data_IF_985685952744
#
_entry.id   IF_985685952744
#
_cell.length_a   1.000
_cell.length_b   1.000
_cell.length_c   1.000
_cell.angle_alpha   90.00
_cell.angle_beta   90.00
_cell.angle_gamma   90.00
#
_symmetry.space_group_name_H-M   'P 1'
#
loop_
_entity.id
_entity.type
_entity.pdbx_description
1 polymer ?
#
# COMPACT_ATOMS: atom_id res chain seq x y z
N UNK A 1 -46.18 -74.26 1.47
CA UNK A 1 -46.52 -72.24 1.04
C UNK A 1 -44.91 -71.90 1.70
N UNK A 2 -44.43 -71.63 0.29
CA UNK A 2 -42.83 -71.07 0.30
C UNK A 2 -42.89 -69.42 0.47
N UNK A 3 -42.01 -69.20 1.62
CA UNK A 3 -41.68 -67.55 1.93
C UNK A 3 -41.03 -66.91 1.12
N UNK A 4 -41.10 -65.77 0.36
CA UNK A 4 -39.96 -65.60 -0.74
C UNK A 4 -39.87 -63.71 0.15
N UNK A 5 -38.59 -63.82 0.38
CA UNK A 5 -38.02 -62.88 1.36
C UNK A 5 -37.69 -61.77 0.23
N UNK A 6 -38.14 -60.81 -0.14
CA UNK A 6 -37.75 -59.62 -1.33
C UNK A 6 -36.60 -59.05 -0.24
N UNK A 7 -35.61 -58.70 -0.57
CA UNK A 7 -34.34 -57.55 0.03
C UNK A 7 -34.37 -56.79 -1.04
N UNK A 8 -34.83 -55.61 -0.14
CA UNK A 8 -34.32 -54.19 -1.14
C UNK A 8 -33.17 -53.57 -1.11
N UNK A 9 -32.25 -53.91 -1.72
CA UNK A 9 -30.77 -52.84 -1.67
C UNK A 9 -31.18 -51.32 -2.67
N UNK A 10 -31.14 -51.14 -1.13
CA UNK A 10 -31.19 -49.60 -1.27
C UNK A 10 -29.77 -48.92 -1.76
N UNK A 11 -29.59 -48.78 -2.92
CA UNK A 11 -28.27 -48.27 -3.55
C UNK A 11 -28.22 -46.44 -2.99
N UNK A 12 -27.06 -46.45 -2.27
CA UNK A 12 -26.75 -44.99 -1.55
C UNK A 12 -25.91 -44.44 -2.97
N UNK A 13 -26.92 -43.41 -3.45
CA UNK A 13 -25.82 -42.96 -4.82
C UNK A 13 -25.11 -41.74 -3.42
N UNK A 14 -23.47 -41.81 -3.61
CA UNK A 14 -22.78 -41.72 -3.05
C UNK A 14 -22.29 -40.11 -4.00
N UNK A 15 -23.24 -38.97 -4.55
CA UNK A 15 -22.72 -37.69 -4.75
C UNK A 15 -21.27 -37.24 -5.01
N UNK A 16 -20.54 -37.13 -6.40
CA UNK A 16 -18.64 -37.24 -5.96
C UNK A 16 -18.78 -35.85 -5.13
N UNK A 17 -18.06 -35.53 -4.57
CA UNK A 17 -17.69 -34.56 -3.75
C UNK A 17 -16.67 -33.77 -5.18
N UNK A 18 -17.00 -32.89 -5.80
CA UNK A 18 -16.15 -32.59 -6.76
C UNK A 18 -15.42 -31.34 -5.98
N UNK A 19 -13.88 -32.09 -5.91
CA UNK A 19 -12.96 -31.11 -5.18
C UNK A 19 -12.72 -29.94 -5.62
N UNK A 20 -12.73 -28.66 -5.27
CA UNK A 20 -12.53 -27.73 -5.61
C UNK A 20 -11.68 -27.22 -6.38
N UNK A 21 -11.24 -26.98 -8.00
CA UNK A 21 -10.24 -26.29 -8.46
C UNK A 21 -9.44 -25.45 -7.93
N UNK A 22 -8.30 -25.72 -7.51
CA UNK A 22 -7.51 -24.73 -6.69
C UNK A 22 -7.13 -23.86 -8.01
N UNK A 23 -7.16 -22.29 -7.80
CA UNK A 23 -6.51 -21.43 -8.46
C UNK A 23 -5.14 -21.32 -9.01
N UNK A 24 -4.66 -21.34 -9.85
CA UNK A 24 -3.16 -20.91 -10.35
C UNK A 24 -2.55 -19.63 -9.55
N UNK A 25 -1.06 -20.29 -9.02
CA UNK A 25 -0.59 -19.31 -8.41
C UNK A 25 0.40 -18.34 -8.74
N UNK A 26 -0.47 -17.46 -8.78
CA UNK A 26 -0.01 -16.20 -9.83
C UNK A 26 -0.52 -15.98 -10.69
N UNK A 27 -0.74 -14.06 -11.21
CA UNK A 27 -0.89 -14.21 -12.76
C UNK A 27 0.20 -13.60 -13.51
N UNK A 28 0.23 -13.95 -14.41
CA UNK A 28 1.46 -13.71 -15.55
C UNK A 28 1.88 -12.43 -16.33
N UNK A 29 1.15 -11.31 -15.75
CA UNK A 29 0.92 -9.86 -15.89
C UNK A 29 1.75 -9.44 -14.86
N UNK A 30 1.60 -9.83 -14.12
CA UNK A 30 2.29 -9.30 -12.55
C UNK A 30 3.88 -9.33 -12.84
N UNK A 31 4.25 -10.63 -13.43
CA UNK A 31 5.62 -10.67 -13.93
C UNK A 31 6.45 -9.56 -14.86
N UNK A 32 5.07 -9.20 -15.85
CA UNK A 32 5.62 -8.39 -16.70
C UNK A 32 5.63 -6.84 -16.08
N UNK A 33 4.46 -6.70 -14.90
CA UNK A 33 4.58 -5.33 -14.76
C UNK A 33 5.94 -5.08 -13.84
N UNK A 34 6.17 -6.37 -13.15
CA UNK A 34 7.34 -6.18 -12.20
C UNK A 34 8.77 -5.75 -13.26
N UNK A 35 8.91 -6.42 -14.56
CA UNK A 35 10.05 -5.46 -15.06
C UNK A 35 9.88 -4.22 -16.26
N UNK A 36 8.62 -3.57 -15.75
CA UNK A 36 8.42 -2.61 -16.78
C UNK A 36 8.88 -1.31 -16.21
N UNK A 37 9.31 -1.13 -15.14
CA UNK A 37 9.18 0.63 -14.93
C UNK A 37 10.88 0.55 -15.03
N UNK A 38 10.64 1.48 -15.66
CA UNK A 38 12.32 2.04 -16.38
C UNK A 38 12.83 3.45 -15.38
N UNK A 39 13.94 2.88 -15.12
CA UNK A 39 15.02 3.70 -14.62
C UNK A 39 15.33 5.30 -15.37
N UNK A 40 15.92 5.04 -16.86
CA UNK A 40 15.75 5.79 -17.60
C UNK A 40 14.40 7.12 -17.90
N UNK A 41 13.55 6.75 -17.32
CA UNK A 41 12.18 7.77 -17.33
C UNK A 41 12.15 8.12 -16.00
N UNK A 42 12.29 7.06 -14.97
CA UNK A 42 12.34 7.83 -13.62
C UNK A 42 13.47 9.25 -13.85
N UNK A 43 14.68 8.91 -13.64
CA UNK A 43 15.87 9.61 -13.97
C UNK A 43 15.68 10.97 -14.82
N UNK A 44 14.57 10.75 -15.75
CA UNK A 44 13.90 11.98 -16.51
C UNK A 44 12.75 12.93 -15.56
N UNK A 45 12.40 12.24 -15.06
CA UNK A 45 11.03 12.86 -14.15
C UNK A 45 11.71 13.44 -13.26
N UNK A 46 12.89 12.66 -12.61
CA UNK A 46 13.76 13.15 -11.17
C UNK A 46 14.26 14.54 -11.78
N UNK A 47 14.79 14.75 -12.72
CA UNK A 47 15.85 15.59 -13.03
C UNK A 47 14.89 16.86 -13.92
N UNK A 48 13.89 16.82 -13.93
CA UNK A 48 12.76 17.55 -14.19
C UNK A 48 12.41 18.33 -13.03
N UNK A 49 11.52 17.47 -11.98
CA UNK A 49 11.38 18.07 -10.50
C UNK A 49 12.46 18.90 -10.41
N UNK A 50 13.70 18.28 -10.30
CA UNK A 50 14.93 19.46 -9.46
C UNK A 50 15.26 20.23 -10.48
N UNK A 51 14.77 20.44 -11.90
CA UNK A 51 14.75 21.81 -12.35
C UNK A 51 13.91 22.83 -12.07
N UNK A 52 12.58 22.64 -11.28
CA UNK A 52 12.39 23.47 -10.44
C UNK A 52 13.06 24.80 -9.39
N UNK A 53 14.16 23.89 -9.09
CA UNK A 53 15.35 24.96 -8.07
C UNK A 53 14.71 24.74 -6.94
N UNK A 54 13.21 25.05 -6.15
CA UNK A 54 13.04 24.46 -5.10
C UNK A 54 11.45 24.01 -5.53
N UNK A 55 10.62 23.28 -4.27
CA UNK A 55 9.25 22.60 -4.25
C UNK A 55 8.24 22.90 -2.72
N UNK A 56 9.27 23.41 -2.21
CA UNK A 56 8.74 24.01 -0.89
C UNK A 56 7.60 24.59 -0.93
N UNK A 57 6.29 24.03 0.08
CA UNK A 57 5.20 23.79 -0.06
C UNK A 57 4.79 25.51 -0.33
N UNK A 58 5.09 26.57 0.16
CA UNK A 58 4.99 27.90 0.47
C UNK A 58 6.07 28.32 -0.93
N UNK A 59 6.67 28.34 -1.33
CA UNK A 59 7.04 28.74 -2.74
C UNK A 59 6.12 29.32 -3.60
N UNK A 60 6.97 29.80 -4.51
CA UNK A 60 6.01 30.44 -5.94
C UNK A 60 4.94 29.80 -6.22
N UNK A 61 4.42 30.49 -6.58
CA UNK A 61 2.88 29.49 -7.53
C UNK A 61 2.75 30.06 -8.93
N UNK A 62 3.24 30.91 -9.31
CA UNK A 62 2.75 31.89 -10.44
C UNK A 62 3.75 31.66 -11.52
N UNK A 63 5.16 31.50 -11.42
CA UNK A 63 6.18 30.72 -12.41
C UNK A 63 5.92 29.76 -13.24
N UNK A 64 6.26 29.33 -14.28
CA UNK A 64 6.45 28.46 -14.48
C UNK A 64 7.36 27.56 -15.15
N UNK A 65 8.81 27.83 -14.49
CA UNK A 65 9.63 27.59 -14.39
C UNK A 65 10.26 27.28 -12.90
N UNK A 66 9.62 27.95 -11.78
CA UNK A 66 10.24 27.40 -10.45
C UNK A 66 9.33 27.82 -9.63
N UNK A 67 9.36 26.87 -8.56
CA UNK A 67 8.48 26.58 -7.44
C UNK A 67 7.63 25.75 -7.15
N UNK A 68 6.47 25.42 -6.38
CA UNK A 68 5.65 24.20 -6.09
C UNK A 68 4.73 24.60 -7.55
N UNK A 69 4.20 25.89 -7.40
CA UNK A 69 3.72 26.00 -8.79
C UNK A 69 3.94 25.44 -10.28
N UNK A 70 4.92 25.55 -10.29
CA UNK A 70 5.32 24.86 -11.89
C UNK A 70 5.44 23.20 -11.76
N UNK A 71 5.95 22.73 -10.47
CA UNK A 71 6.14 21.41 -10.34
C UNK A 71 4.64 20.57 -10.56
N UNK A 72 3.88 21.44 -9.74
CA UNK A 72 2.17 20.91 -9.63
C UNK A 72 2.01 20.92 -11.13
N UNK A 73 2.01 21.84 -11.85
CA UNK A 73 1.45 22.04 -12.62
C UNK A 73 2.08 20.64 -14.21
N UNK A 74 3.11 20.69 -14.33
CA UNK A 74 4.21 20.03 -14.74
C UNK A 74 3.62 18.15 -14.69
N UNK A 75 3.49 17.76 -13.33
CA UNK A 75 2.57 16.72 -12.63
C UNK A 75 1.53 16.41 -13.67
N UNK A 76 0.70 17.34 -13.48
CA UNK A 76 -0.48 17.15 -13.66
C UNK A 76 -0.75 17.69 -15.33
N UNK A 77 0.10 17.64 -16.16
CA UNK A 77 0.62 17.59 -17.57
C UNK A 77 0.68 15.92 -17.63
N UNK A 78 1.81 16.13 -16.75
CA UNK A 78 2.48 14.23 -17.20
C UNK A 78 1.20 12.97 -16.95
N UNK A 79 0.47 13.43 -15.91
CA UNK A 79 -0.50 12.96 -15.97
C UNK A 79 -1.97 12.15 -16.88
N UNK A 80 -2.01 13.89 -17.44
CA UNK A 80 -2.32 14.22 -19.29
C UNK A 80 -2.16 13.70 -19.86
N UNK A 81 -1.02 13.38 -19.88
CA UNK A 81 0.01 12.76 -21.02
C UNK A 81 -0.41 11.15 -20.70
N UNK A 82 -0.16 10.90 -20.19
CA UNK A 82 -0.39 9.38 -19.45
C UNK A 82 -1.80 8.65 -19.82
N UNK A 83 -3.07 10.17 -19.77
CA UNK A 83 -4.50 10.01 -19.96
C UNK A 83 -4.23 9.07 -21.10
N UNK A 84 -3.78 10.47 -22.07
CA UNK A 84 -3.78 10.17 -23.87
C UNK A 84 -3.50 9.00 -24.37
N UNK A 85 -2.23 8.61 -23.68
CA UNK A 85 -1.42 7.76 -24.31
C UNK A 85 -2.45 6.26 -24.02
N UNK A 86 -2.76 6.02 -22.80
CA UNK A 86 -4.22 5.10 -22.65
C UNK A 86 -5.43 4.98 -23.38
N UNK A 87 -5.64 6.49 -24.16
CA UNK A 87 -7.15 6.69 -23.94
C UNK A 87 -8.16 7.27 -23.79
N UNK A 88 -8.08 7.86 -22.67
CA UNK A 88 -8.44 9.10 -21.77
C UNK A 88 -8.78 7.96 -20.46
N UNK A 89 -7.89 7.53 -19.98
CA UNK A 89 -8.12 6.40 -19.02
C UNK A 89 -8.23 6.32 -17.77
N UNK A 90 -7.37 7.68 -17.62
CA UNK A 90 -7.35 8.27 -16.24
C UNK A 90 -7.99 9.83 -16.07
N UNK A 91 -8.60 10.00 -14.68
CA UNK A 91 -9.20 11.01 -14.54
C UNK A 91 -8.37 12.00 -13.70
N UNK A 92 -7.71 13.08 -14.11
CA UNK A 92 -6.56 14.09 -13.69
C UNK A 92 -7.41 15.03 -13.19
N UNK A 93 -6.67 15.70 -12.10
CA UNK A 93 -7.91 16.62 -10.89
C UNK A 93 -6.52 17.19 -9.90
N UNK A 94 -7.25 18.17 -9.30
CA UNK A 94 -6.44 18.80 -7.73
C UNK A 94 -7.28 18.65 -6.77
N UNK A 95 -6.46 17.72 -5.83
CA UNK A 95 -7.24 18.04 -4.39
C UNK A 95 -6.26 19.20 -3.70
N UNK A 96 -7.31 19.81 -2.83
CA UNK A 96 -6.74 20.66 -2.40
C UNK A 96 -7.82 22.00 -1.14
N UNK A 97 -7.34 22.19 -0.28
CA UNK A 97 -7.51 23.07 0.98
C UNK A 97 -6.78 24.19 1.11
N UNK A 98 -7.19 25.10 1.37
CA UNK A 98 -6.11 26.21 2.58
C UNK A 98 -6.01 25.82 3.83
N UNK A 99 -4.61 26.11 4.45
CA UNK A 99 -4.36 25.66 5.25
C UNK A 99 -3.66 27.14 6.16
N UNK A 100 -4.19 27.46 7.62
CA UNK A 100 -3.03 28.67 8.25
C UNK A 100 -2.87 28.18 9.84
N UNK A 101 -2.55 28.78 10.34
CA UNK A 101 -2.00 29.19 11.72
C UNK A 101 -1.70 27.77 12.19
N UNK A 102 -1.07 27.26 11.55
CA UNK A 102 0.08 25.88 11.76
C UNK A 102 1.34 26.80 11.80
N UNK A 103 2.34 25.58 12.64
CA UNK A 103 3.58 25.64 13.06
C UNK A 103 4.70 26.33 11.59
N UNK A 104 4.03 25.36 10.55
CA UNK A 104 5.53 25.35 9.67
C UNK A 104 4.13 26.49 8.28
N UNK A 105 2.97 26.45 8.46
CA UNK A 105 1.94 27.32 7.56
C UNK A 105 1.67 28.39 8.17
N UNK A 106 1.54 29.31 9.26
CA UNK A 106 1.68 30.67 9.99
C UNK A 106 0.54 31.55 9.20
N UNK A 107 0.77 31.80 7.78
CA UNK A 107 -0.27 32.55 7.10
C UNK A 107 -0.98 31.70 6.44
N UNK A 108 -2.03 32.16 5.93
CA UNK A 108 -2.97 31.32 4.85
C UNK A 108 -2.00 30.92 3.38
N UNK A 109 -2.14 29.56 3.31
CA UNK A 109 -1.51 29.05 1.96
C UNK A 109 -2.74 27.94 1.70
N UNK A 110 -2.39 27.87 -0.08
CA UNK A 110 -3.35 26.88 -0.68
C UNK A 110 -1.99 25.66 -0.94
N UNK A 111 -2.58 24.83 -0.11
CA UNK A 111 -1.90 23.21 -0.27
C UNK A 111 -2.42 22.17 -1.33
N UNK A 112 -1.87 22.26 -2.55
CA UNK A 112 -2.30 21.57 -3.95
C UNK A 112 -1.48 20.49 -4.30
N UNK A 113 -2.16 19.24 -4.26
CA UNK A 113 -1.84 17.99 -4.83
C UNK A 113 -2.48 17.61 -6.23
N UNK A 114 -1.71 16.86 -6.49
CA UNK A 114 -2.22 16.01 -7.95
C UNK A 114 -2.73 14.90 -7.91
N UNK A 115 -3.82 14.56 -8.57
CA UNK A 115 -4.55 13.19 -8.11
C UNK A 115 -5.17 12.59 -9.59
N UNK A 116 -4.73 11.59 -9.86
CA UNK A 116 -5.30 10.77 -11.17
C UNK A 116 -5.62 9.37 -10.79
N UNK A 117 -6.85 9.41 -11.33
CA UNK A 117 -7.77 8.18 -10.70
C UNK A 117 -8.02 6.86 -12.19
N UNK A 118 -7.37 5.56 -11.87
CA UNK A 118 -7.66 4.72 -13.43
C UNK A 118 -8.79 4.11 -12.44
N UNK A 119 -10.11 4.65 -13.03
CA UNK A 119 -11.77 3.67 -12.74
C UNK A 119 -11.41 2.25 -12.65
N UNK A 120 -11.99 1.68 -12.11
CA UNK A 120 -12.32 -0.16 -11.70
C UNK A 120 -13.41 -0.09 -12.72
N UNK A 121 -13.54 -1.33 -13.14
CA UNK A 121 -14.54 -2.02 -14.21
C UNK A 121 -15.60 -2.52 -13.48
N UNK A 122 -15.48 -3.29 -12.49
CA UNK A 122 -16.66 -3.92 -11.65
C UNK A 122 -17.00 -3.38 -10.59
N UNK A 123 -15.63 -2.83 -9.29
CA UNK A 123 -15.60 -2.50 -8.20
C UNK A 123 -15.16 -0.99 -7.93
N UNK A 124 -16.00 0.19 -8.51
CA UNK A 124 -15.08 1.34 -9.00
C UNK A 124 -15.17 2.03 -7.31
N UNK A 125 -16.08 1.38 -6.63
CA UNK A 125 -15.78 2.18 -5.05
C UNK A 125 -15.01 2.01 -4.42
N UNK A 126 -13.97 0.84 -4.80
CA UNK A 126 -12.61 -0.05 -4.03
C UNK A 126 -11.33 0.60 -4.77
N UNK A 127 -10.70 1.40 -3.46
CA UNK A 127 -9.27 1.92 -3.88
C UNK A 127 -8.41 1.31 -3.34
N UNK A 128 -6.85 0.95 -4.04
CA UNK A 128 -5.88 1.42 -3.88
C UNK A 128 -4.79 2.42 -4.40
N UNK A 129 -4.11 3.13 -3.58
CA UNK A 129 -3.18 4.24 -3.44
C UNK A 129 -2.12 3.88 -3.72
N UNK A 130 -1.49 5.36 -4.67
CA UNK A 130 -0.02 4.89 -4.21
C UNK A 130 0.42 6.30 -3.75
N UNK A 131 1.54 7.05 -3.70
CA UNK A 131 1.39 8.38 -3.46
C UNK A 131 3.39 8.72 -3.50
N UNK A 132 3.55 9.82 -3.71
CA UNK A 132 5.09 10.38 -3.30
C UNK A 132 4.44 12.26 -2.83
N UNK A 133 5.34 12.67 -2.33
CA UNK A 133 5.42 14.23 -2.19
C UNK A 133 6.27 14.90 -3.02
N UNK A 134 5.20 16.11 -3.42
CA UNK A 134 5.82 17.10 -4.38
C UNK A 134 6.57 17.69 -3.85
N UNK A 135 6.55 18.57 -2.52
CA UNK A 135 7.25 19.18 -1.84
C UNK A 135 8.67 19.20 -1.06
N UNK A 136 9.89 19.94 -1.21
CA UNK A 136 11.09 19.63 -0.97
C UNK A 136 11.78 21.20 0.13
N UNK A 137 12.53 20.72 0.77
CA UNK A 137 12.85 21.72 2.46
C UNK A 137 14.86 21.87 1.79
N UNK A 138 15.35 23.13 2.22
CA UNK A 138 16.16 22.67 3.26
C UNK A 138 16.15 22.55 4.25
N UNK A 139 17.59 22.93 5.54
CA UNK A 139 17.11 22.72 6.60
C UNK A 139 16.56 23.75 7.52
N UNK A 140 16.61 24.83 7.24
CA UNK A 140 15.03 25.75 7.69
C UNK A 140 13.89 25.36 7.02
N UNK A 141 13.15 24.57 7.57
CA UNK A 141 11.83 24.29 7.31
C UNK A 141 10.85 25.33 6.75
N UNK A 142 10.94 26.61 7.08
CA UNK A 142 10.48 28.42 6.55
C UNK A 142 10.68 28.90 5.01
N UNK A 143 12.25 28.01 5.20
CA UNK A 143 12.78 28.72 3.64
C UNK A 143 12.41 28.39 2.30
N UNK A 144 11.19 28.83 1.80
CA UNK A 144 10.87 29.15 0.75
C UNK A 144 10.95 29.49 -0.69
N UNK A 145 12.20 29.77 -0.46
CA UNK A 145 13.21 31.09 -1.61
C UNK A 145 14.41 30.40 -1.53
N UNK A 146 15.24 29.18 -1.60
CA UNK A 146 16.50 28.78 -1.26
C UNK A 146 16.65 27.29 -2.31
N UNK A 147 17.58 27.22 -3.44
CA UNK A 147 17.49 26.16 -4.05
C UNK A 147 17.46 24.82 -3.19
N UNK A 148 16.15 23.81 -3.21
CA UNK A 148 16.00 22.78 -2.39
C UNK A 148 15.37 22.05 -3.45
N UNK A 149 16.46 20.87 -4.02
CA UNK A 149 16.02 19.87 -5.48
C UNK A 149 15.65 19.10 -5.02
N UNK A 150 15.63 18.48 -3.57
CA UNK A 150 14.94 17.36 -3.26
C UNK A 150 14.70 16.61 -4.09
N UNK A 151 16.04 16.07 -4.95
CA UNK A 151 15.92 14.79 -5.83
C UNK A 151 15.93 13.18 -5.11
N UNK A 152 15.80 12.85 -4.08
CA UNK A 152 15.44 11.93 -3.49
C UNK A 152 14.15 12.38 -2.13
N UNK A 153 14.24 13.27 -1.72
CA UNK A 153 13.23 13.47 -0.99
C UNK A 153 12.42 14.70 -1.38
N UNK A 154 11.20 14.60 -2.27
CA UNK A 154 10.99 13.50 -2.58
C UNK A 154 10.80 13.65 -3.80
N UNK A 155 11.65 13.91 -5.16
CA UNK A 155 10.94 13.72 -6.36
C UNK A 155 11.29 12.04 -6.77
N UNK A 156 11.99 11.56 -5.98
CA UNK A 156 12.39 9.51 -6.35
C UNK A 156 10.71 9.40 -6.25
N UNK A 157 9.73 9.76 -5.41
CA UNK A 157 8.54 8.96 -5.01
C UNK A 157 7.35 9.52 -6.03
N UNK A 158 7.78 10.91 -6.19
CA UNK A 158 6.84 11.71 -7.54
C UNK A 158 6.90 10.51 -8.77
N UNK A 159 8.56 10.34 -8.54
CA UNK A 159 8.81 9.60 -10.60
C UNK A 159 8.45 8.28 -10.26
N UNK A 160 8.28 7.78 -9.31
CA UNK A 160 7.75 6.64 -9.17
C UNK A 160 6.56 6.27 -9.26
N UNK A 161 5.71 7.06 -8.52
CA UNK A 161 4.09 7.21 -8.71
C UNK A 161 3.65 7.32 -9.71
N UNK A 162 4.64 8.62 -11.06
CA UNK A 162 4.48 8.41 -12.85
C UNK A 162 4.44 7.29 -13.10
N UNK A 163 5.77 6.97 -12.82
CA UNK A 163 6.08 5.61 -13.52
C UNK A 163 5.13 4.41 -13.25
N UNK A 164 4.52 4.51 -12.35
CA UNK A 164 3.58 3.38 -11.67
C UNK A 164 2.45 3.69 -12.82
N UNK A 165 1.97 4.72 -12.77
CA UNK A 165 0.73 5.01 -14.00
C UNK A 165 0.99 4.75 -15.57
N UNK A 166 2.29 5.37 -15.83
CA UNK A 166 2.39 4.75 -17.21
C UNK A 166 2.67 3.14 -17.49
N UNK A 167 2.77 2.36 -16.33
CA UNK A 167 2.80 0.71 -16.59
C UNK A 167 1.35 0.42 -16.10
N UNK A 168 0.93 0.70 -15.22
CA UNK A 168 -0.26 0.09 -14.95
C UNK A 168 -1.59 0.69 -16.04
N UNK A 169 -2.05 1.73 -15.90
CA UNK A 169 -2.71 2.40 -17.57
C UNK A 169 -2.53 1.45 -18.66
N UNK A 170 -2.00 0.78 -18.94
CA UNK A 170 -1.70 -0.24 -19.88
C UNK A 170 -3.00 -2.01 -19.64
N UNK A 171 -3.11 -1.67 -18.17
CA UNK A 171 -3.94 -2.49 -17.84
C UNK A 171 -5.54 -2.21 -17.57
N UNK A 172 -6.75 -2.81 -17.49
CA UNK A 172 -7.67 -2.97 -16.71
C UNK A 172 -8.08 -3.75 -15.37
N UNK A 173 -8.96 -3.19 -14.63
CA UNK A 173 -8.36 -3.49 -13.02
C UNK A 173 -10.35 -3.52 -12.46
N UNK A 174 -10.88 -4.47 -11.93
CA UNK A 174 -11.69 -4.85 -11.16
C UNK A 174 -12.09 -3.27 -9.99
N UNK A 175 -10.78 -2.80 -9.39
CA UNK A 175 -10.61 -2.44 -8.34
C UNK A 175 -9.87 -0.92 -8.94
N UNK A 176 -10.67 0.18 -7.91
CA UNK A 176 -9.75 1.76 -8.81
C UNK A 176 -8.65 1.69 -8.29
N UNK A 177 -7.22 2.53 -9.31
CA UNK A 177 -6.13 2.83 -8.98
C UNK A 177 -5.99 4.51 -8.55
N UNK A 178 -5.12 4.95 -7.87
CA UNK A 178 -5.29 6.18 -7.90
C UNK A 178 -3.77 6.43 -6.94
N UNK A 179 -3.22 7.20 -8.08
CA UNK A 179 -1.80 7.99 -8.28
C UNK A 179 -2.37 9.53 -8.07
N UNK A 180 -0.95 9.54 -6.49
CA UNK A 180 -1.29 10.92 -5.77
C UNK A 180 -0.01 11.80 -5.75
N UNK A 181 0.58 12.86 -6.36
CA UNK A 181 1.44 13.66 -5.83
C UNK A 181 0.81 14.49 -4.87
N UNK A 182 1.30 14.45 -3.70
CA UNK A 182 1.07 14.81 -2.45
C UNK A 182 1.97 16.13 -1.66
N UNK A 183 1.47 17.46 -1.35
CA UNK A 183 1.96 18.53 -1.52
C UNK A 183 1.76 18.84 0.34
N UNK A 184 2.65 19.45 0.98
CA UNK A 184 2.62 19.80 2.12
C UNK A 184 3.06 18.66 3.05
N UNK A 185 3.89 17.77 2.56
CA UNK A 185 4.51 17.01 3.17
C UNK A 185 5.55 17.42 4.83
N UNK A 186 6.16 18.11 4.04
CA UNK A 186 7.41 18.57 4.91
C UNK A 186 6.95 19.87 6.14
N UNK A 187 5.56 20.34 5.54
CA UNK A 187 4.84 21.15 6.60
C UNK A 187 3.72 20.68 7.77
N UNK A 188 3.64 20.01 7.36
CA UNK A 188 3.06 18.54 8.38
C UNK A 188 1.85 17.99 7.72
N UNK A 189 2.10 16.80 6.53
CA UNK A 189 1.46 16.17 6.31
C UNK A 189 0.14 16.66 5.20
N UNK A 190 -0.36 17.77 5.22
CA UNK A 190 -1.43 18.15 4.64
C UNK A 190 -1.90 17.73 3.73
N UNK A 191 -1.40 17.60 2.12
CA UNK A 191 -1.94 16.72 1.38
C UNK A 191 -2.24 15.32 1.83
N UNK A 192 -1.73 14.56 2.71
CA UNK A 192 -2.47 13.51 3.05
C UNK A 192 -3.61 13.89 4.25
N UNK A 193 -3.70 14.85 4.85
CA UNK A 193 -4.73 15.28 5.22
C UNK A 193 -6.12 15.51 4.28
N UNK A 194 -5.46 16.48 3.30
CA UNK A 194 -7.34 16.19 2.46
C UNK A 194 -7.26 15.55 1.75
N UNK A 195 -6.51 14.68 1.18
CA UNK A 195 -7.03 13.73 0.66
C UNK A 195 -7.74 12.60 1.01
N UNK A 196 -7.45 12.31 2.37
CA UNK A 196 -7.91 11.38 3.31
C UNK A 196 -9.41 11.61 3.90
N UNK A 197 -9.56 12.89 3.97
CA UNK A 197 -10.66 13.45 4.37
C UNK A 197 -11.67 13.52 3.28
N UNK A 198 -11.30 13.86 2.51
CA UNK A 198 -11.82 13.55 0.94
C UNK A 198 -12.43 12.43 0.72
N UNK A 199 -11.65 11.23 0.57
CA UNK A 199 -11.60 9.72 0.64
C UNK A 199 -13.01 9.34 1.61
N UNK A 200 -12.90 10.07 2.76
CA UNK A 200 -14.03 9.85 3.91
C UNK A 200 -15.09 10.11 4.08
N UNK A 201 -14.92 11.46 3.59
CA UNK A 201 -16.32 12.04 2.98
C UNK A 201 -16.97 11.27 1.62
N UNK A 202 -16.60 11.21 0.55
CA UNK A 202 -17.00 10.19 -0.49
C UNK A 202 -17.01 8.88 -0.28
N UNK A 203 -16.64 8.45 1.31
CA UNK A 203 -17.30 6.71 0.83
C UNK A 203 -16.41 5.99 -0.05
N UNK A 204 -14.73 6.50 0.00
CA UNK A 204 -14.12 5.81 -0.81
C UNK A 204 -13.53 4.10 0.30
N UNK A 205 -13.91 3.20 -0.38
CA UNK A 205 -13.17 1.93 0.33
C UNK A 205 -11.84 1.94 -0.22
N UNK A 206 -11.11 2.43 0.90
CA UNK A 206 -9.29 2.48 0.38
C UNK A 206 -8.93 1.04 0.96
N UNK A 207 -8.53 0.10 0.50
CA UNK A 207 -7.65 -1.23 1.04
C UNK A 207 -6.40 -0.96 1.02
N UNK A 208 -6.07 -0.19 0.34
CA UNK A 208 -4.28 -0.16 0.40
C UNK A 208 -3.66 1.99 0.44
N UNK A 209 -2.76 1.90 0.76
CA UNK A 209 -2.01 3.30 0.80
C UNK A 209 -0.16 3.02 0.47
N UNK A 210 0.03 3.04 -0.40
CA UNK A 210 1.91 2.97 -0.27
C UNK A 210 1.99 4.28 -0.42
N UNK A 211 2.67 4.94 0.39
CA UNK A 211 3.02 6.19 0.51
C UNK A 211 4.77 5.75 0.22
N UNK A 212 5.55 6.41 -0.96
CA UNK A 212 6.66 6.67 -1.24
C UNK A 212 7.40 7.57 -0.75
N UNK A 213 8.63 7.66 -0.08
CA UNK A 213 9.27 8.43 0.55
C UNK A 213 10.49 8.52 1.27
N UNK A 214 11.20 8.81 0.32
CA UNK A 214 12.78 8.60 -0.47
C UNK A 214 12.73 7.10 -0.65
N UNK A 215 12.82 7.19 -2.43
CA UNK A 215 12.95 5.46 -2.64
C UNK A 215 14.45 5.71 -3.52
N UNK A 216 15.14 6.36 -3.62
CA UNK A 216 16.46 6.68 -4.45
C UNK A 216 17.30 6.26 -3.97
N UNK A 217 18.29 6.20 -2.65
CA UNK A 217 19.45 6.51 -2.81
C UNK A 217 19.44 4.88 -2.01
N UNK A 218 20.80 4.52 -1.75
CA UNK A 218 21.36 3.20 -1.49
C UNK A 218 22.63 3.34 -0.55
N UNK A 219 23.32 4.31 -0.23
CA UNK A 219 24.75 4.50 0.50
C UNK A 219 23.96 5.53 1.66
N UNK A 220 23.88 4.64 2.66
CA UNK A 220 24.38 5.35 4.21
C UNK A 220 24.77 6.12 4.71
N UNK A 221 24.71 7.08 5.37
CA UNK A 221 25.89 7.89 6.27
C UNK A 221 26.65 7.26 7.09
N UNK A 222 26.35 5.93 7.44
CA UNK A 222 27.18 5.04 7.96
C UNK A 222 28.39 4.35 7.17
N UNK A 223 28.18 4.82 5.94
CA UNK A 223 28.78 3.91 4.95
C UNK A 223 28.40 2.23 4.25
N UNK A 224 27.30 1.95 5.22
CA UNK A 224 26.41 0.67 4.34
C UNK A 224 25.94 1.07 2.72
N UNK A 225 26.24 0.38 1.92
CA UNK A 225 25.43 0.66 0.70
C UNK A 225 24.64 -0.91 0.18
N UNK A 226 23.23 -0.67 0.26
CA UNK A 226 22.35 -1.65 0.09
C UNK A 226 21.29 -0.86 -1.00
N UNK A 227 21.50 -1.95 -1.99
CA UNK A 227 20.12 -1.65 -3.06
C UNK A 227 19.12 -3.37 -3.37
N UNK A 228 18.96 -3.71 -2.01
CA UNK A 228 18.59 -5.04 -2.30
C UNK A 228 17.39 -5.12 -1.65
N UNK A 229 17.24 -4.17 -0.11
CA UNK A 229 16.35 -4.07 0.94
C UNK A 229 15.18 -3.01 0.39
N UNK A 230 14.08 -3.20 0.90
CA UNK A 230 13.36 -2.22 1.39
C UNK A 230 13.05 -2.33 2.24
N UNK A 231 12.49 -0.77 3.14
CA UNK A 231 11.95 -0.28 4.44
C UNK A 231 10.09 -0.72 4.13
N UNK A 232 9.47 -1.48 4.84
CA UNK A 232 8.06 -1.11 4.93
C UNK A 232 7.52 -0.95 6.28
N UNK A 233 7.14 0.50 6.68
CA UNK A 233 6.77 1.27 8.24
C UNK A 233 5.67 0.25 7.86
N UNK A 234 4.91 0.50 9.16
CA UNK A 234 3.72 -0.55 9.10
C UNK A 234 2.99 -0.22 10.58
N UNK A 235 1.61 0.63 10.71
CA UNK A 235 1.38 0.85 12.00
C UNK A 235 0.84 -0.53 12.73
N UNK A 236 1.28 -1.24 14.31
CA UNK A 236 0.62 -2.32 14.96
C UNK A 236 -0.74 -2.14 15.28
N UNK A 237 -1.09 -1.42 15.95
CA UNK A 237 -2.15 -0.81 16.40
C UNK A 237 -3.09 0.26 15.68
N UNK A 238 -4.08 0.18 15.54
CA UNK A 238 -4.95 1.51 14.87
C UNK A 238 -5.19 2.37 15.77
N UNK A 239 -5.01 4.05 15.55
CA UNK A 239 -5.49 5.04 16.14
C UNK A 239 -7.29 5.07 16.00
N UNK A 240 -7.91 4.45 15.40
CA UNK A 240 -9.26 4.23 15.56
C UNK A 240 -9.78 3.52 16.59
N UNK A 241 -8.77 2.69 16.81
CA UNK A 241 -9.64 1.36 17.71
C UNK A 241 -10.48 2.04 18.78
N UNK A 242 -11.80 0.69 19.17
CA UNK A 242 -12.22 1.20 20.81
C UNK A 242 -11.95 0.46 21.48
N UNK A 243 -12.61 0.93 22.99
CA UNK A 243 -11.62 0.46 24.22
C UNK A 243 -12.23 -0.98 23.99
N UNK A 244 -13.53 -1.60 23.51
CA UNK A 244 -13.63 -2.75 23.28
C UNK A 244 -12.93 -3.35 22.13
N UNK A 245 -12.54 -2.88 21.90
CA UNK A 245 -11.52 -3.74 20.67
C UNK A 245 -10.09 -3.85 21.17
N UNK A 246 -9.78 -3.05 21.88
CA UNK A 246 -8.34 -2.83 22.63
C UNK A 246 -8.35 -3.97 23.99
N UNK A 247 -9.52 -4.03 24.51
CA UNK A 247 -9.70 -5.13 25.86
C UNK A 247 -9.32 -6.06 25.18
N UNK A 248 -10.54 -6.85 23.69
CA UNK A 248 -10.26 -8.12 23.42
C UNK A 248 -9.03 -8.71 22.64
N UNK A 249 -8.38 -7.64 22.20
CA UNK A 249 -7.26 -8.07 21.27
C UNK A 249 -6.02 -8.28 22.98
N UNK A 250 -6.42 -7.18 24.07
CA UNK A 250 -5.09 -8.60 24.96
C UNK A 250 -4.99 -9.62 25.46
N UNK A 251 -6.54 -10.22 25.09
CA UNK A 251 -6.84 -11.62 24.97
C UNK A 251 -6.45 -12.53 23.93
N UNK A 252 -6.81 -12.00 22.66
CA UNK A 252 -6.53 -12.28 21.45
C UNK A 252 -4.94 -12.43 20.59
N UNK A 253 -4.60 -11.55 21.34
CA UNK A 253 -3.31 -11.20 20.63
C UNK A 253 -3.83 -9.68 19.13
N UNK A 254 -3.15 -10.06 18.44
CA UNK A 254 -3.25 -8.97 17.53
C UNK A 254 -2.32 -7.98 17.33
N UNK A 255 -1.43 -7.34 17.87
CA UNK A 255 -0.74 -5.63 18.32
C UNK A 255 -0.26 -6.08 17.00
N UNK A 256 0.64 -7.11 16.39
CA UNK A 256 1.31 -6.91 14.96
C UNK A 256 0.39 -7.17 13.99
N UNK A 257 -1.06 -7.62 13.60
CA UNK A 257 -2.15 -7.73 13.08
C UNK A 257 -2.58 -6.87 12.40
N UNK A 258 -2.78 -5.41 12.34
CA UNK A 258 -3.47 -4.19 12.20
C UNK A 258 -3.65 -4.61 10.65
N UNK A 259 -4.56 -3.73 9.62
CA UNK A 259 -4.72 -4.25 8.33
C UNK A 259 -3.76 -3.07 7.92
N UNK A 260 -2.72 -2.57 8.16
CA UNK A 260 -1.91 -1.87 7.96
C UNK A 260 -0.44 -3.07 8.10
N UNK A 261 -0.68 -3.39 8.92
CA UNK A 261 0.54 -4.19 9.05
C UNK A 261 0.40 -5.64 8.01
N UNK A 262 -0.88 -6.09 7.62
CA UNK A 262 -1.30 -6.99 7.32
C UNK A 262 -0.85 -7.10 5.15
N UNK A 263 -0.94 -5.33 5.33
CA UNK A 263 -1.02 -4.83 4.03
C UNK A 263 0.58 -4.76 3.75
N UNK A 264 1.47 -4.75 4.93
CA UNK A 264 3.22 -4.91 5.10
C UNK A 264 3.17 -6.27 4.75
N UNK A 265 3.03 -7.31 4.91
CA UNK A 265 2.82 -8.88 4.49
C UNK A 265 2.62 -9.11 3.36
N UNK A 266 1.43 -8.42 2.91
CA UNK A 266 1.24 -8.61 1.67
C UNK A 266 2.31 -7.73 0.38
N UNK A 267 3.05 -6.79 0.55
CA UNK A 267 3.76 -5.94 0.08
C UNK A 267 5.30 -7.08 -0.44
N UNK A 268 5.84 -7.85 1.17
CA UNK A 268 6.85 -8.64 1.61
C UNK A 268 6.77 -9.64 0.33
N UNK A 269 5.76 -10.83 0.48
CA UNK A 269 5.57 -11.69 -0.59
C UNK A 269 5.21 -11.49 -2.01
N UNK A 270 4.81 -9.81 -2.04
CA UNK A 270 4.81 -9.46 -3.42
C UNK A 270 6.50 -9.11 -3.86
N UNK A 271 7.12 -8.68 -3.07
CA UNK A 271 8.36 -8.72 -3.42
C UNK A 271 8.73 -10.12 -3.65
N UNK A 272 8.85 -11.29 -2.82
CA UNK A 272 9.60 -12.25 -2.88
C UNK A 272 8.80 -13.27 -4.87
N UNK A 273 7.82 -13.03 -4.79
CA UNK A 273 7.07 -13.70 -6.09
C UNK A 273 7.19 -12.78 -7.57
N UNK A 274 8.10 -11.95 -7.39
CA UNK A 274 7.69 -10.97 -8.61
C UNK A 274 9.00 -10.07 -8.53
N UNK A 275 9.70 -9.41 -7.42
CA UNK A 275 11.10 -8.30 -7.89
C UNK A 275 12.09 -8.94 -7.45
N UNK A 276 12.82 -10.03 -8.49
CA UNK A 276 13.97 -10.39 -8.14
C UNK A 276 15.06 -9.48 -7.54
N UNK A 277 15.92 -10.14 -6.38
CA UNK A 277 17.02 -9.23 -5.99
C UNK A 277 16.40 -7.69 -5.16
N UNK A 278 15.25 -8.21 -4.62
CA UNK A 278 14.66 -7.17 -3.66
C UNK A 278 13.81 -7.23 -2.58
N UNK A 279 14.42 -7.73 -1.25
CA UNK A 279 13.47 -8.44 -0.22
C UNK A 279 13.23 -6.81 0.54
N UNK A 280 12.17 -6.96 1.52
CA UNK A 280 11.41 -6.03 2.51
C UNK A 280 12.22 -6.48 3.61
N UNK A 281 12.64 -5.26 3.87
CA UNK A 281 12.50 -5.06 5.62
C UNK A 281 11.17 -4.51 6.41
N UNK A 282 10.11 -5.54 6.80
CA UNK A 282 8.72 -4.80 7.85
C UNK A 282 9.38 -4.39 9.41
N UNK A 283 9.05 -3.02 9.06
CA UNK A 283 9.37 -2.14 10.41
C UNK A 283 8.12 -2.11 11.08
N UNK A 284 8.04 -2.91 12.41
CA UNK A 284 6.78 -3.23 13.20
C UNK A 284 7.28 -1.75 13.84
N UNK A 285 6.90 -0.69 13.31
CA UNK A 285 6.77 1.12 13.44
C UNK A 285 5.76 1.68 12.53
N UNK A 286 4.89 2.41 13.45
CA UNK A 286 4.23 3.61 12.12
C UNK A 286 5.04 4.21 11.16
N UNK A 287 6.42 5.24 11.53
CA UNK A 287 7.53 5.41 11.04
C UNK A 287 8.59 5.57 11.50
N UNK A 288 9.18 5.98 10.84
CA UNK A 288 11.01 6.26 11.69
C UNK A 288 10.48 7.22 13.11
N UNK A 289 11.50 7.02 14.03
CA UNK A 289 11.51 7.35 15.38
C UNK A 289 11.67 8.90 15.33
N UNK A 290 10.00 9.81 15.49
CA UNK A 290 10.14 10.84 15.75
C UNK A 290 9.72 11.73 14.41
N UNK A 291 9.44 11.12 13.60
CA UNK A 291 9.16 11.44 11.65
C UNK A 291 8.02 10.50 11.92
N UNK A 292 7.63 10.96 10.51
CA UNK A 292 6.19 10.66 9.91
C UNK A 292 6.52 10.50 7.87
N UNK A 293 5.34 10.34 7.66
CA UNK A 293 5.23 10.45 6.05
C UNK A 293 3.21 10.53 5.94
N UNK A 294 3.17 11.12 4.26
CA UNK A 294 1.79 10.62 4.35
C UNK A 294 0.92 9.88 4.15
N UNK A 295 1.12 8.69 4.42
CA UNK A 295 0.53 7.82 5.35
C UNK A 295 -0.06 7.72 6.38
N UNK A 296 0.61 8.40 7.60
CA UNK A 296 -0.13 8.84 8.68
C UNK A 296 -1.40 9.07 8.64
N UNK A 297 -1.95 10.68 7.79
CA UNK A 297 -2.98 10.50 7.93
C UNK A 297 -4.00 10.39 7.28
N UNK A 298 -4.08 9.12 6.50
CA UNK A 298 -4.75 7.63 6.28
C UNK A 298 -4.54 6.81 7.31
N UNK A 299 -3.78 6.46 7.84
CA UNK A 299 -3.73 5.66 9.00
C UNK A 299 -4.65 5.98 10.50
N UNK A 300 -4.76 7.51 10.73
CA UNK A 300 -5.71 8.39 11.47
C UNK A 300 -7.12 8.43 10.92
N UNK A 301 -7.33 8.35 9.95
CA UNK A 301 -8.41 8.40 9.08
C UNK A 301 -9.04 6.70 9.20
N UNK A 302 -8.04 5.81 9.53
CA UNK A 302 -8.96 4.83 9.90
C UNK A 302 -8.16 3.66 8.12
N UNK A 303 -8.11 4.68 7.63
CA UNK A 303 -7.32 3.42 6.03
C UNK A 303 -6.09 2.81 6.39
N UNK A 304 -6.44 1.33 6.13
CA UNK A 304 -4.76 0.70 5.46
C UNK A 304 -3.87 1.50 4.65
N UNK A 305 -2.79 1.91 5.55
CA UNK A 305 -1.40 2.59 4.95
C UNK A 305 0.19 2.29 5.47
N UNK A 306 0.72 2.27 4.42
CA UNK A 306 2.21 2.05 4.54
C UNK A 306 3.17 3.13 4.04
N UNK A 307 4.65 3.15 4.62
CA UNK A 307 5.17 4.33 3.92
C UNK A 307 6.42 2.63 3.24
N UNK A 308 6.86 3.30 2.01
CA UNK A 308 7.47 2.53 1.38
C UNK A 308 9.04 3.39 1.16
N UNK A 309 10.17 3.18 1.45
CA UNK A 309 11.51 3.60 1.66
C UNK A 309 12.81 2.87 1.53
N UNK A 310 13.97 3.75 0.95
CA UNK A 310 14.78 3.14 1.07
C UNK A 310 15.21 2.52 3.09
N UNK A 311 16.75 1.84 2.29
CA UNK A 311 16.91 0.76 3.28
C UNK A 311 18.07 1.82 4.73
N UNK A 312 18.76 2.71 4.18
CA UNK A 312 19.80 3.50 4.61
C UNK A 312 19.39 4.92 4.17
N UNK A 313 19.62 5.93 5.26
CA UNK A 313 19.29 7.39 5.08
C UNK A 313 20.62 7.71 5.07
N UNK A 314 21.12 8.98 3.94
CA UNK A 314 22.15 9.72 4.35
C UNK A 314 22.08 10.99 4.71
N UNK A 315 22.08 11.64 5.97
CA UNK A 315 21.69 12.79 6.54
C UNK A 315 22.45 14.34 6.09
N UNK A 316 23.58 13.66 5.44
CA UNK A 316 24.21 15.09 4.42
C UNK A 316 23.22 15.66 3.31
N UNK A 317 22.59 14.83 2.81
CA UNK A 317 21.69 15.39 1.79
C UNK A 317 20.19 15.21 1.70
N UNK A 318 19.77 14.49 3.32
CA UNK A 318 18.48 14.92 3.60
C UNK A 318 18.11 16.45 4.25
N UNK A 319 16.94 17.35 3.77
CA UNK A 319 16.80 18.28 4.57
C UNK A 319 18.13 19.68 4.56
N UNK A 320 19.09 19.41 3.61
CA UNK A 320 20.43 20.48 3.59
C UNK A 320 20.25 21.51 3.04
N UNK A 321 20.94 22.60 2.93
CA UNK A 321 21.17 23.46 2.52
C UNK A 321 22.39 23.02 1.61
N UNK A 322 21.96 23.83 -0.27
CA UNK A 322 23.28 23.09 -0.50
C UNK A 322 24.71 24.11 -0.54
N UNK A 323 25.55 23.21 -0.29
CA UNK A 323 26.85 23.55 0.29
C UNK A 323 27.98 22.73 0.58
N UNK A 324 29.52 22.93 -0.02
CA UNK A 324 30.58 22.03 0.80
C UNK A 324 31.42 22.69 1.54
N UNK A 325 31.21 22.21 2.47
CA UNK A 325 32.27 22.75 3.80
C UNK A 325 33.07 21.21 4.48
N UNK A 326 34.07 21.70 4.96
CA UNK A 326 35.52 20.83 4.79
C UNK A 326 35.38 19.79 4.03
N UNK A 327 35.03 20.09 2.68
CA UNK A 327 35.26 18.36 1.48
C UNK A 327 34.34 17.65 1.93
N UNK A 328 32.87 18.40 2.62
CA UNK A 328 32.16 17.32 2.58
C UNK A 328 30.63 18.17 1.76
N UNK A 329 30.00 17.51 0.62
CA UNK A 329 29.02 18.03 -0.13
C UNK A 329 27.74 17.90 0.89
N UNK A 330 27.25 18.71 0.89
CA UNK A 330 25.62 18.88 1.84
C UNK A 330 24.37 19.08 0.42
N UNK A 331 23.08 18.52 0.54
CA UNK A 331 22.53 18.83 -0.15
C UNK A 331 21.31 17.54 -0.73
N UNK A 332 20.22 17.42 -1.36
CA UNK A 332 19.76 16.40 -2.19
C UNK A 332 19.61 16.66 -3.54
N UNK A 333 20.79 16.32 -3.73
CA UNK A 333 20.97 16.64 -5.24
C UNK A 333 20.52 15.19 -6.12
N UNK A 334 20.81 15.32 -7.50
CA UNK A 334 20.31 14.54 -8.75
C UNK A 334 21.81 13.17 -8.79
N UNK A 335 23.00 14.06 -7.59
CA UNK A 335 23.98 12.59 -7.54
C UNK A 335 23.96 11.58 -6.80
N UNK A 336 23.23 11.71 -5.58
CA UNK A 336 22.07 11.38 -4.52
C UNK A 336 21.67 10.02 -4.23
N UNK A 337 21.11 9.77 -6.18
CA UNK A 337 19.97 8.74 -6.38
C UNK A 337 20.21 7.64 -7.00
N UNK A 338 19.99 6.89 -6.88
CA UNK A 338 19.99 5.25 -7.89
C UNK A 338 18.82 4.91 -8.74
N UNK A 339 18.69 5.06 -9.77
CA UNK A 339 17.74 5.14 -10.37
C UNK A 339 17.19 3.66 -10.72
N UNK A 340 18.26 2.66 -10.78
CA UNK A 340 17.63 1.20 -10.65
C UNK A 340 16.89 0.30 -10.27
N UNK A 341 17.52 1.33 -8.68
CA UNK A 341 16.91 0.92 -6.82
C UNK A 341 15.83 1.62 -6.99
N UNK A 342 15.27 3.18 -7.62
CA UNK A 342 14.25 3.45 -7.40
C UNK A 342 13.25 2.75 -8.69
N UNK A 343 13.86 2.45 -9.80
CA UNK A 343 13.01 1.52 -10.56
C UNK A 343 12.64 -0.10 -9.75
N UNK A 344 13.38 -0.39 -9.15
CA UNK A 344 12.80 -1.60 -8.77
C UNK A 344 12.06 -1.51 -7.26
N UNK A 345 11.84 -0.15 -6.16
CA UNK A 345 11.02 0.39 -5.57
C UNK A 345 9.85 0.17 -6.14
N UNK A 346 9.99 0.91 -7.45
CA UNK A 346 8.52 1.27 -8.30
C UNK A 346 7.75 0.22 -8.73
N UNK A 347 8.46 -1.20 -9.07
CA UNK A 347 8.24 -2.31 -9.60
C UNK A 347 7.66 -2.95 -8.73
N UNK A 348 7.75 -2.73 -6.67
CA UNK A 348 7.57 -3.93 -5.64
C UNK A 348 5.97 -2.78 -5.77
N UNK A 349 5.85 -1.20 -5.88
CA UNK A 349 4.70 -0.83 -5.34
C UNK A 349 3.47 -1.08 -6.91
N UNK A 350 3.94 -1.12 -8.09
CA UNK A 350 3.24 -1.60 -9.54
C UNK A 350 2.32 -2.85 -9.22
N UNK A 351 3.80 -3.95 -8.61
CA UNK A 351 2.97 -5.56 -8.97
C UNK A 351 1.81 -5.68 -7.48
N UNK A 352 2.18 -4.67 -6.37
CA UNK A 352 0.95 -4.67 -5.13
C UNK A 352 -0.16 -3.88 -5.52
N UNK A 353 -0.02 -3.02 -6.32
CA UNK A 353 -1.23 -2.11 -6.62
C UNK A 353 -2.30 -3.13 -7.47
N UNK A 354 -1.27 -3.36 -8.98
CA UNK A 354 -2.06 -4.63 -9.69
C UNK A 354 -2.89 -5.64 -8.93
N UNK A 355 -1.72 -6.20 -8.19
CA UNK A 355 -2.58 -7.60 -7.15
C UNK A 355 -3.82 -7.16 -6.45
N UNK A 356 -3.35 -6.71 -5.91
CA UNK A 356 -4.65 -6.19 -4.77
C UNK A 356 -6.09 -5.54 -5.90
N UNK A 357 -5.62 -4.35 -7.12
CA UNK A 357 -6.35 -4.03 -7.60
C UNK A 357 -7.18 -5.07 -8.73
N UNK A 358 -6.95 -6.14 -9.22
CA UNK A 358 -7.18 -7.35 -9.75
C UNK A 358 -7.97 -8.20 -8.55
N UNK A 359 -7.35 -8.62 -7.84
CA UNK A 359 -8.28 -9.49 -6.50
C UNK A 359 -9.55 -9.57 -6.04
N UNK A 360 -10.40 -9.88 -5.70
CA UNK A 360 -11.57 -9.75 -4.78
C UNK A 360 -11.51 -8.88 -3.61
N UNK A 361 -12.05 -8.25 -3.42
CA UNK A 361 -12.71 -7.71 -2.12
C UNK A 361 -12.06 -8.31 -1.44
N UNK A 362 -11.24 -7.87 -0.44
CA UNK A 362 -10.84 -8.78 1.20
C UNK A 362 -12.33 -9.17 1.49
N UNK A 363 -12.34 -10.63 2.14
CA UNK A 363 -13.56 -10.74 2.70
C UNK A 363 -14.23 -10.50 4.04
N UNK A 364 -14.92 -9.82 4.63
CA UNK A 364 -15.43 -8.73 5.53
C UNK A 364 -15.62 -9.51 7.26
N UNK A 365 -15.89 -8.96 8.04
CA UNK A 365 -16.30 -9.80 9.51
C UNK A 365 -15.94 -10.88 9.52
N UNK A 366 -14.56 -11.61 9.93
CA UNK A 366 -13.99 -12.55 9.69
C UNK A 366 -13.78 -12.67 11.10
N UNK A 367 -14.33 -13.62 11.74
CA UNK A 367 -14.31 -14.05 13.21
C UNK A 367 -14.17 -15.60 12.98
N UNK A 368 -13.30 -15.49 14.48
CA UNK A 368 -12.73 -17.02 14.91
C UNK A 368 -13.33 -17.46 16.08
N UNK A 369 -13.27 -18.89 16.42
CA UNK A 369 -14.48 -20.17 16.98
C UNK A 369 -12.75 -20.91 17.34
N UNK A 370 -12.85 -21.57 18.78
CA UNK A 370 -12.13 -22.96 18.70
C UNK A 370 -11.24 -22.74 20.31
N UNK A 371 -11.77 -21.79 20.88
CA UNK A 371 -11.39 -22.44 22.59
C UNK A 371 -11.48 -23.16 23.36
N UNK A 372 -11.12 -24.17 23.60
CA UNK A 372 -10.96 -25.73 24.02
C UNK A 372 -10.87 -26.36 23.48
N UNK A 373 -10.38 -26.06 21.99
CA UNK A 373 -10.94 -27.13 20.88
C UNK A 373 -9.88 -27.65 20.65
N UNK A 374 -9.72 -28.92 19.80
CA UNK A 374 -8.68 -29.26 18.79
C UNK A 374 -8.57 -28.81 17.99
N UNK A 375 -9.46 -27.99 17.27
CA UNK A 375 -9.95 -27.81 16.16
C UNK A 375 -10.85 -25.79 15.88
N UNK A 376 -9.97 -25.18 15.51
CA UNK A 376 -10.40 -23.85 14.69
C UNK A 376 -11.01 -23.55 13.49
N UNK A 377 -12.08 -23.25 13.95
CA UNK A 377 -12.92 -22.47 12.94
C UNK A 377 -12.92 -21.28 12.41
N UNK A 378 -12.97 -20.70 11.51
CA UNK A 378 -12.89 -19.43 10.98
C UNK A 378 -14.32 -19.27 10.00
N UNK A 379 -14.83 -17.66 10.14
CA UNK A 379 -16.18 -17.48 9.32
C UNK A 379 -15.96 -16.03 8.48
N UNK A 380 -16.85 -16.03 7.82
CA UNK A 380 -16.41 -14.49 7.01
C UNK A 380 -17.35 -13.70 5.86
N UNK A 381 -17.75 -13.03 6.12
CA UNK A 381 -18.79 -12.52 4.88
C UNK A 381 -18.01 -12.44 3.62
N UNK A 382 -19.44 -12.82 2.76
CA UNK A 382 -18.66 -12.90 1.04
C UNK A 382 -19.24 -11.78 0.48
N UNK A 383 -18.28 -11.01 -0.13
CA UNK A 383 -18.47 -9.79 -0.89
C UNK A 383 -19.96 -10.27 -1.96
N UNK A 384 -20.74 -8.83 -2.93
CA UNK A 384 -21.43 -9.06 -3.15
C UNK A 384 -21.33 -9.73 -4.74
N UNK A 385 -22.00 -10.49 -5.35
CA UNK A 385 -21.18 -11.10 -6.32
C UNK A 385 -20.86 -10.40 -7.82
N UNK A 386 -21.93 -8.93 -7.60
CA UNK A 386 -21.23 -8.29 -8.71
C UNK A 386 -19.81 -7.29 -8.49
N UNK A 387 -19.66 -7.22 -7.22
CA UNK A 387 -18.10 -6.78 -6.84
C UNK A 387 -16.80 -7.28 -7.13
N UNK A 388 -17.41 -8.72 -6.76
CA UNK A 388 -16.12 -9.97 -7.16
C UNK A 388 -16.95 -11.00 -8.36
N UNK A 389 -17.11 -10.44 -9.71
CA UNK A 389 -17.38 -11.04 -10.84
C UNK A 389 -16.04 -12.07 -10.74
N UNK A 390 -14.88 -12.00 -10.75
CA UNK A 390 -13.54 -12.87 -10.33
C UNK A 390 -13.37 -13.63 -9.67
N UNK A 391 -14.29 -13.80 -8.09
CA UNK A 391 -13.56 -14.89 -7.12
C UNK A 391 -13.90 -16.27 -7.49
N UNK A 392 -12.76 -17.09 -6.68
CA UNK A 392 -12.69 -18.34 -7.01
C UNK A 392 -13.37 -18.64 -5.72
N UNK A 393 -13.05 -18.25 -4.82
CA UNK A 393 -12.55 -18.46 -3.43
C UNK A 393 -12.03 -18.21 -2.45
N UNK A 394 -11.58 -18.45 -1.16
CA UNK A 394 -10.98 -17.95 0.00
C UNK A 394 -9.09 -18.97 0.13
N UNK A 395 -8.91 -18.89 0.70
CA UNK A 395 -7.40 -19.20 1.30
C UNK A 395 -7.33 -18.83 2.78
N UNK A 396 -7.50 -19.50 3.71
CA UNK A 396 -7.29 -19.77 5.05
C UNK A 396 -6.12 -19.85 5.61
N UNK A 397 -5.60 -18.79 6.02
CA UNK A 397 -3.88 -18.79 6.63
C UNK A 397 -3.75 -18.74 8.30
N UNK A 398 -2.69 -19.44 8.30
CA UNK A 398 -2.20 -19.24 9.80
C UNK A 398 -0.55 -19.31 10.42
N UNK A 399 -0.04 -19.08 10.93
CA UNK A 399 1.28 -18.68 11.31
C UNK A 399 1.28 -18.74 12.80
N UNK A 400 2.79 -19.25 13.42
CA UNK A 400 3.03 -19.20 15.01
C UNK A 400 2.82 -17.97 15.54
N UNK A 401 2.29 -17.80 16.30
CA UNK A 401 2.42 -16.15 17.06
C UNK A 401 3.94 -15.22 16.98
N UNK A 402 4.96 -15.92 16.86
CA UNK A 402 6.46 -15.24 16.38
C UNK A 402 6.66 -15.28 15.50
N UNK A 403 6.07 -15.62 14.49
CA UNK A 403 6.44 -15.22 13.14
C UNK A 403 6.13 -13.81 12.31
N UNK A 404 6.63 -13.54 11.62
CA UNK A 404 6.49 -12.43 10.86
C UNK A 404 5.24 -12.41 9.98
N UNK A 405 5.63 -14.09 9.32
CA UNK A 405 4.85 -13.55 7.83
C UNK A 405 3.91 -15.35 7.95
N UNK A 406 3.04 -14.93 7.11
CA UNK A 406 2.19 -15.84 7.23
C UNK A 406 2.70 -17.45 5.88
N UNK A 407 2.91 -18.76 7.10
CA UNK A 407 3.75 -19.51 6.75
C UNK A 407 3.30 -20.99 6.36
N UNK A 408 1.42 -20.95 7.01
CA UNK A 408 0.85 -22.16 6.46
C UNK A 408 -0.53 -21.21 5.47
N UNK A 409 -0.53 -22.12 4.53
CA UNK A 409 -2.31 -21.52 4.10
C UNK A 409 -2.90 -22.73 3.50
N UNK A 410 -4.17 -23.05 3.49
CA UNK A 410 -5.55 -23.79 2.35
C UNK A 410 -6.02 -23.20 1.88
N UNK A 411 -6.21 -23.30 0.65
CA UNK A 411 -7.49 -23.08 -0.59
C UNK A 411 -8.82 -24.00 -0.13
N UNK A 412 -9.72 -23.06 0.44
CA UNK A 412 -10.88 -23.50 0.93
C UNK A 412 -12.33 -23.46 0.14
N UNK A 413 -11.60 -22.84 -1.10
CA UNK A 413 -13.44 -22.72 -2.36
C UNK A 413 -13.97 -21.91 -1.61
N UNK A 414 -14.90 -21.66 -2.45
CA UNK A 414 -16.02 -20.39 -2.58
C UNK A 414 -17.27 -20.63 -1.19
N UNK A 415 -16.77 -20.90 0.18
CA UNK A 415 -17.47 -21.13 1.52
C UNK A 415 -16.97 -19.72 2.54
N UNK A 416 -17.93 -19.63 3.26
CA UNK A 416 -18.09 -18.62 4.21
C UNK A 416 -17.52 -19.09 5.48
N UNK A 417 -17.21 -20.21 5.54
CA UNK A 417 -16.57 -21.08 6.97
C UNK A 417 -15.86 -21.91 6.70
N UNK A 418 -14.57 -21.94 7.55
CA UNK A 418 -13.52 -23.28 7.34
C UNK A 418 -13.36 -23.58 9.02
N UNK A 419 -13.15 -25.09 8.76
CA UNK A 419 -12.72 -25.79 10.02
C UNK A 419 -11.33 -26.29 9.98
N UNK A 420 -10.45 -25.89 10.30
CA UNK A 420 -8.92 -26.38 10.56
C UNK A 420 -8.98 -27.25 11.60
N UNK A 421 -8.76 -28.80 11.23
CA UNK A 421 -8.88 -29.70 12.03
C UNK A 421 -7.34 -30.27 12.54
N UNK A 422 -7.29 -30.15 13.64
CA UNK A 422 -6.51 -30.81 14.69
C UNK A 422 -5.23 -29.89 14.92
N UNK A 423 -5.82 -27.97 14.38
CA UNK A 423 -4.97 -26.84 14.62
C UNK A 423 -5.37 -26.39 15.95
N UNK A 424 -4.63 -26.19 16.77
CA UNK A 424 -5.20 -25.61 18.42
C UNK A 424 -4.67 -23.93 17.95
N UNK A 425 -5.92 -23.42 18.39
CA UNK A 425 -6.34 -21.70 18.51
C UNK A 425 -4.97 -20.78 18.82
N UNK A 426 -5.14 -21.44 20.54
CA UNK A 426 -3.83 -21.38 20.89
C UNK A 426 -1.85 -20.49 20.64
N UNK A 427 -1.97 -21.38 19.66
CA UNK A 427 -0.63 -21.00 19.13
C UNK A 427 -0.27 -20.47 17.69
N UNK A 428 -1.37 -20.06 17.51
CA UNK A 428 -1.47 -19.66 15.98
C UNK A 428 -2.03 -17.95 15.68
N UNK A 429 -1.82 -17.27 14.93
CA UNK A 429 -2.65 -16.25 14.70
C UNK A 429 -2.87 -16.97 12.93
N UNK A 430 -4.21 -16.49 12.43
CA UNK A 430 -5.01 -16.81 11.92
C UNK A 430 -5.45 -15.40 11.14
N UNK A 431 -5.76 -15.83 9.44
CA UNK A 431 -6.30 -14.83 8.57
C UNK A 431 -6.94 -15.21 7.35
N UNK A 432 -8.21 -14.41 6.59
CA UNK A 432 -8.63 -15.43 5.30
C UNK A 432 -8.33 -13.90 4.51
N UNK A 433 -8.27 -15.17 2.97
CA UNK A 433 -7.82 -13.80 2.15
C UNK A 433 -9.17 -14.06 0.73
N UNK A 434 -9.38 -13.61 -0.02
CA UNK A 434 -9.93 -13.75 -1.10
C UNK A 434 -8.90 -14.32 -2.09
N UNK A 435 -9.57 -15.42 -3.11
CA UNK A 435 -8.65 -15.94 -4.24
C UNK A 435 -9.47 -15.58 -6.02
N UNK A 436 -8.95 -14.66 -6.74
CA UNK A 436 -9.25 -15.03 -8.14
C UNK A 436 -9.54 -16.14 -8.42
N UNK A 437 -10.22 -15.98 -9.40
CA UNK A 437 -9.87 -17.56 -10.56
C UNK A 437 -8.35 -17.74 -11.34
N UNK A 438 -7.88 -16.08 -11.59
CA UNK A 438 -6.43 -15.99 -11.97
C UNK A 438 -5.69 -16.38 -10.85
N UNK A 439 -5.46 -16.77 -9.88
CA UNK A 439 -4.81 -16.40 -8.44
C UNK A 439 -4.46 -15.67 -8.34
N UNK A 440 -4.64 -13.84 -8.43
CA UNK A 440 -4.39 -12.82 -7.38
C UNK A 440 -5.41 -13.12 -6.25
N UNK A 441 -4.45 -13.02 -4.69
CA UNK A 441 -4.74 -13.01 -3.76
C UNK A 441 -5.17 -11.39 -2.86
N UNK A 442 -6.46 -11.09 -2.42
CA UNK A 442 -6.54 -9.69 -1.46
C UNK A 442 -5.51 -9.57 -0.34
N UNK A 443 -5.25 -8.54 0.64
CA UNK A 443 -4.24 -8.72 1.65
C UNK A 443 -5.60 -9.72 2.33
N UNK A 444 -4.40 -10.53 3.48
CA UNK A 444 -5.16 -11.50 4.24
C UNK A 444 -6.12 -10.62 5.70
N UNK A 445 -7.20 -10.98 5.77
CA UNK A 445 -7.37 -10.31 6.84
C UNK A 445 -7.88 -11.32 8.30
N UNK A 446 -7.19 -10.27 9.46
CA UNK A 446 -7.01 -10.75 10.54
C UNK A 446 -8.27 -11.32 11.40
N UNK A 447 -8.82 -11.85 12.05
CA UNK A 447 -10.20 -12.38 12.34
C UNK A 447 -9.53 -10.81 13.67
N UNK A 448 -10.83 -10.04 13.49
CA UNK A 448 -11.15 -9.08 14.61
C UNK A 448 -12.24 -9.88 15.82
N UNK A 449 -12.08 -9.35 16.51
CA UNK A 449 -13.19 -10.11 18.38
C UNK A 449 -13.74 -11.05 17.75
N UNK A 450 -13.42 -12.45 18.19
CA UNK A 450 -14.18 -12.95 18.13
C UNK A 450 -15.75 -13.24 19.03
N UNK A 451 -17.24 -12.95 18.60
CA UNK A 451 -18.00 -12.83 19.95
C UNK A 451 -17.50 -13.79 20.79
N UNK A 452 -18.12 -13.54 21.97
CA UNK A 452 -18.53 -14.27 23.20
C UNK A 452 -16.98 -14.72 23.89
N UNK A 453 -15.92 -14.16 24.07
CA UNK A 453 -15.15 -14.09 25.48
C UNK A 453 -15.49 -12.67 26.07
N UNK A 454 -17.04 -12.27 26.16
CA UNK A 454 -17.70 -11.36 27.26
C UNK A 454 -17.89 -12.72 28.65
N UNK A 455 -16.77 -12.07 29.61
CA UNK A 455 -17.20 -12.64 30.65
C UNK A 455 -16.42 -13.46 31.29
N UNK A 456 -14.92 -12.30 31.47
CA UNK A 456 -13.94 -12.42 33.21
C UNK A 456 -13.68 -11.23 33.43
#
# INVERSE_FOLDING_TARGET
MRLVLCVAIATVLSSPVVAAQVPPAGKPELRAIATAPSADRIEADIRKLVSFGTRHTLSETGSDTRGIGAARRWIHAEFERISADCGGCLEVRYSRDFVSGEERIPDRAEVVSVIAIQRGTADPGRYVVMSGDIDSRVTDPMNATSDSPGANDNASGVAGTLEAARVLTRYEFPGTIVYAALAGEEQGLFGGKILAAEAKEAGWRIEAVINNDMIGNISGINGVTDNTTARVFSEGTRVTETPEEARTRRFTGGEVDSPSRNLARYIDRMADLYVPNLDTMMVYRLDRFGRGGHHRPFNDAGFPAVRIMETNEHYDRQHQDLRTEDGRVYGDTIDGVDFDYAAKLTALNAVSLAGMAWAPPPPANVTIEGAVSPDTTLKWDRPPAAQAPNLAGYKVYWRLTTEPQWTHGVYVGNVAEHTLENIVIDNYFFGVAAVAKDGTESPVVFPGAAGSFGGY
#
